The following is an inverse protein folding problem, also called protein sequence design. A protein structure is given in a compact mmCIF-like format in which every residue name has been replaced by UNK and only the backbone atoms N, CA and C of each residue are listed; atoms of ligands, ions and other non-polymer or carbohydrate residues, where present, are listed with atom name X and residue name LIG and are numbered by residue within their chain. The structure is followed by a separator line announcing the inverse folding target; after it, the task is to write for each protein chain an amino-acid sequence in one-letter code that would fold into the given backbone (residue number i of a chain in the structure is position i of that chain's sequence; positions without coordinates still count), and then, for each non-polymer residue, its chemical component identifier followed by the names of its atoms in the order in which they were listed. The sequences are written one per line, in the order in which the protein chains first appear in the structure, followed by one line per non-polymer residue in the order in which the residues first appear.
data_IF_418895510270
#
_entry.id   IF_418895510270
#
_cell.length_a   1.000
_cell.length_b   1.000
_cell.length_c   1.000
_cell.angle_alpha   90.00
_cell.angle_beta   90.00
_cell.angle_gamma   90.00
#
_symmetry.space_group_name_H-M   'P 1'
#
loop_
_entity.id
_entity.type
_entity.pdbx_description
1 polymer ?
#
# COMPACT_ATOMS: atom_id res chain seq x y z
N UNK A 1 9.75 -3.80 -2.82
CA UNK A 1 10.15 -2.56 -3.27
C UNK A 1 9.19 -1.37 -1.96
N UNK A 2 10.12 -0.68 -1.98
CA UNK A 2 9.46 0.50 -0.79
C UNK A 2 10.47 2.14 -1.12
N UNK A 3 9.88 3.13 -0.63
CA UNK A 3 9.94 4.22 -0.72
C UNK A 3 11.85 4.56 0.01
N UNK A 4 12.77 5.14 -0.61
CA UNK A 4 14.12 5.36 0.01
C UNK A 4 13.48 6.38 1.41
N UNK A 5 14.35 6.22 2.11
CA UNK A 5 13.80 7.01 3.95
C UNK A 5 13.43 8.75 3.98
N UNK A 6 14.32 9.30 3.05
CA UNK A 6 14.57 10.60 2.96
C UNK A 6 13.14 10.82 2.47
N UNK A 7 12.53 10.19 1.49
CA UNK A 7 11.11 10.31 0.59
C UNK A 7 10.04 9.58 1.24
N UNK A 8 10.18 8.85 1.84
CA UNK A 8 8.95 8.59 2.32
C UNK A 8 7.82 9.42 2.94
N UNK A 9 8.24 9.97 3.61
CA UNK A 9 7.08 11.14 3.75
C UNK A 9 6.38 12.05 2.79
N UNK A 10 7.39 11.92 1.60
CA UNK A 10 6.56 12.93 0.76
C UNK A 10 6.03 11.41 -0.53
N UNK A 11 6.20 10.88 -0.38
CA UNK A 11 5.55 9.87 -0.88
C UNK A 11 4.11 8.86 -0.12
N UNK A 12 4.16 9.05 1.29
CA UNK A 12 3.36 8.34 1.62
C UNK A 12 1.66 9.37 1.52
N UNK A 13 0.37 8.62 1.19
CA UNK A 13 -0.85 8.86 0.98
C UNK A 13 -1.39 8.50 2.22
N UNK A 14 -2.87 9.14 2.24
CA UNK A 14 -4.15 8.66 3.11
C UNK A 14 -4.62 7.49 2.28
N UNK A 15 -4.86 6.63 2.88
CA UNK A 15 -5.92 5.60 1.88
C UNK A 15 -6.92 6.55 0.56
N UNK A 16 -6.89 5.63 -0.21
CA UNK A 16 -7.47 5.90 -1.42
C UNK A 16 -9.01 5.95 -1.46
N UNK A 17 -9.63 5.07 -0.70
CA UNK A 17 -10.87 4.94 -0.47
C UNK A 17 -11.66 5.77 0.45
N UNK A 18 -10.81 6.77 1.28
CA UNK A 18 -11.22 7.78 1.81
C UNK A 18 -11.34 8.80 1.58
N UNK A 19 -10.84 8.97 0.26
CA UNK A 19 -10.39 10.18 -0.73
C UNK A 19 -11.38 10.29 -1.74
N UNK A 20 -12.15 11.54 -2.07
CA UNK A 20 -13.22 11.71 -3.22
C UNK A 20 -11.75 12.04 -4.27
N UNK A 21 -12.14 12.16 -5.28
CA UNK A 21 -11.28 12.42 -6.86
C UNK A 21 -10.91 13.62 -6.54
N UNK A 22 -11.83 14.67 -6.30
CA UNK A 22 -11.17 16.35 -6.16
C UNK A 22 -10.48 16.54 -4.91
N UNK A 23 -10.43 15.75 -3.98
CA UNK A 23 -9.83 15.58 -2.71
C UNK A 23 -8.30 15.99 -3.00
N UNK A 24 -8.41 14.22 -4.02
CA UNK A 24 -7.27 13.23 -4.00
C UNK A 24 -6.31 14.19 -5.53
N UNK A 25 -7.19 15.10 -6.51
CA UNK A 25 -6.55 15.91 -7.08
C UNK A 25 -5.64 16.89 -6.40
N UNK A 26 -6.30 16.95 -5.52
CA UNK A 26 -5.49 18.31 -4.63
C UNK A 26 -4.62 17.78 -3.93
N UNK A 27 -4.66 17.29 -3.58
CA UNK A 27 -3.35 16.75 -2.76
C UNK A 27 -2.27 16.11 -3.52
N UNK A 28 -2.73 15.67 -5.13
CA UNK A 28 -1.23 15.01 -6.28
C UNK A 28 -0.41 16.40 -6.41
N UNK A 29 -1.54 17.41 -6.80
CA UNK A 29 -0.99 19.22 -7.06
C UNK A 29 -0.03 20.05 -6.05
N UNK A 30 -0.41 19.65 -4.99
CA UNK A 30 0.44 19.92 -3.63
C UNK A 30 1.60 19.33 -3.39
N UNK A 31 1.93 17.74 -3.75
CA UNK A 31 2.26 16.21 -3.53
C UNK A 31 2.79 15.85 -4.84
N UNK A 32 3.52 15.76 -5.58
CA UNK A 32 3.41 15.31 -6.89
C UNK A 32 4.30 13.89 -6.85
N UNK A 33 5.20 13.50 -5.89
CA UNK A 33 5.13 12.73 -5.13
C UNK A 33 4.75 11.84 -4.50
N UNK A 34 2.94 12.08 -4.35
CA UNK A 34 2.58 11.19 -3.47
C UNK A 34 2.00 10.46 -4.15
N UNK A 35 1.80 9.36 -3.43
CA UNK A 35 1.92 7.23 -3.73
C UNK A 35 0.03 7.62 -3.97
N UNK A 36 -0.89 8.62 -4.06
CA UNK A 36 -2.03 9.08 -5.14
C UNK A 36 -2.39 8.83 -6.05
N UNK A 37 -0.77 9.32 -6.82
CA UNK A 37 -0.51 9.21 -8.60
C UNK A 37 -0.67 7.50 -9.22
N UNK A 38 -0.48 6.79 -8.16
CA UNK A 38 -0.36 5.14 -8.40
C UNK A 38 -1.90 4.76 -7.55
N UNK A 39 -2.15 5.02 -6.90
CA UNK A 39 -3.55 4.36 -6.09
C UNK A 39 -4.79 4.93 -6.79
N UNK A 40 -4.51 6.34 -7.12
CA UNK A 40 -5.99 7.16 -7.47
C UNK A 40 -5.62 7.71 -9.02
N UNK A 41 -4.85 6.80 -10.21
CA UNK A 41 -4.68 7.57 -11.52
C UNK A 41 -4.91 8.25 -12.07
N UNK A 42 -6.84 8.03 -12.09
CA UNK A 42 -7.74 8.66 -12.58
C UNK A 42 -7.83 10.19 -12.17
N UNK A 43 -7.16 10.74 -11.08
CA UNK A 43 -6.76 11.79 -10.46
C UNK A 43 -5.77 12.73 -11.75
N UNK A 44 -5.13 11.95 -12.71
CA UNK A 44 -4.21 12.87 -13.94
C UNK A 44 -5.11 12.87 -15.10
N UNK A 45 -6.42 12.93 -15.31
CA UNK A 45 -7.05 12.92 -16.18
C UNK A 45 -8.02 13.34 -15.92
N UNK A 46 -8.84 14.09 -16.96
CA UNK A 46 -10.31 15.02 -17.14
C UNK A 46 -11.45 14.41 -16.23
N UNK A 47 -12.05 14.79 -15.82
CA UNK A 47 -13.04 14.26 -14.99
C UNK A 47 -14.33 12.97 -15.03
N UNK A 48 -14.39 13.32 -17.04
CA UNK A 48 -14.74 12.43 -17.22
C UNK A 48 -14.70 11.21 -17.51
N UNK A 49 -13.20 10.84 -17.18
CA UNK A 49 -12.20 9.51 -17.15
C UNK A 49 -13.05 8.10 -16.56
N UNK A 50 -13.48 7.08 -17.07
CA UNK A 50 -13.64 6.11 -16.32
C UNK A 50 -12.43 5.40 -15.38
N UNK A 51 -12.75 5.46 -14.14
CA UNK A 51 -11.71 5.28 -12.75
C UNK A 51 -11.37 3.59 -12.98
N UNK A 52 -12.45 3.15 -13.49
CA UNK A 52 -11.89 1.51 -13.75
C UNK A 52 -11.41 1.40 -15.25
N UNK A 53 -10.92 2.39 -15.75
CA UNK A 53 -10.74 1.63 -17.35
C UNK A 53 -9.19 1.23 -17.41
N UNK A 54 -9.19 0.29 -18.30
CA UNK A 54 -7.95 0.31 -18.42
C UNK A 54 -6.21 1.02 -18.89
N UNK A 55 -7.21 2.42 -19.21
CA UNK A 55 -6.17 3.38 -19.78
C UNK A 55 -5.34 3.87 -17.82
N UNK A 56 -6.49 4.06 -17.15
CA UNK A 56 -6.31 4.41 -15.96
C UNK A 56 -5.51 3.59 -15.23
N UNK A 57 -5.59 2.18 -15.15
CA UNK A 57 -4.39 1.41 -14.67
C UNK A 57 -3.22 1.14 -15.23
N UNK A 58 -3.29 1.13 -16.52
CA UNK A 58 -1.92 1.41 -17.60
C UNK A 58 -1.13 3.08 -16.85
N UNK A 59 -1.93 4.14 -16.87
CA UNK A 59 -1.30 5.43 -15.69
C UNK A 59 -0.84 4.73 -14.74
N UNK A 60 -1.24 3.99 -13.76
CA UNK A 60 -0.93 3.88 -12.29
C UNK A 60 0.59 3.03 -12.60
N UNK A 61 0.20 1.87 -13.66
CA UNK A 61 1.89 1.21 -13.81
C UNK A 61 2.58 2.10 -14.07
N UNK A 62 2.38 3.57 -14.97
CA UNK A 62 3.71 3.80 -15.56
C UNK A 62 3.69 4.84 -14.71
N UNK A 63 3.42 5.43 -13.52
CA UNK A 63 3.27 6.20 -12.37
C UNK A 63 4.50 5.33 -11.69
N UNK A 64 4.21 4.16 -11.01
CA UNK A 64 4.70 3.31 -10.18
C UNK A 64 6.14 3.44 -11.03
N UNK A 65 6.47 3.19 -12.27
CA UNK A 65 7.98 3.18 -12.95
C UNK A 65 8.31 4.69 -12.83
N UNK A 66 7.78 5.23 -12.63
CA UNK A 66 8.39 6.52 -12.91
C UNK A 66 9.15 6.86 -11.25
N UNK A 67 8.34 6.63 -10.24
CA UNK A 67 8.83 6.01 -8.70
C UNK A 67 10.20 5.75 -8.60
N UNK A 68 10.36 4.66 -9.53
CA UNK A 68 11.84 3.76 -9.58
C UNK A 68 12.54 4.49 -10.24
N UNK A 69 12.37 4.74 -10.94
CA UNK A 69 13.32 5.31 -12.56
C UNK A 69 13.99 6.75 -12.04
N UNK A 70 12.61 7.87 -11.13
CA UNK A 70 13.61 8.80 -10.29
C UNK A 70 14.38 8.42 -9.02
N UNK A 71 14.56 7.23 -8.57
CA UNK A 71 15.22 6.90 -7.55
C UNK A 71 14.24 7.38 -6.12
N UNK A 72 12.86 7.42 -6.48
CA UNK A 72 11.84 7.66 -4.97
C UNK A 72 11.70 6.58 -4.26
N UNK A 73 11.84 5.77 -5.14
CA UNK A 73 11.20 3.93 -4.52
C UNK A 73 12.69 2.77 -5.37
N UNK A 74 12.98 1.98 -4.11
CA UNK A 74 13.82 1.28 -4.43
C UNK A 74 13.35 -0.56 -4.02
N UNK A 75 14.03 -1.45 -4.73
CA UNK A 75 13.53 -2.72 -4.37
C UNK A 75 15.56 -3.53 -3.55
N UNK A 76 14.91 -3.59 -2.96
CA UNK A 76 16.00 -4.48 -1.62
C UNK A 76 16.27 -5.56 -2.30
N UNK A 77 17.55 -6.01 -2.36
CA UNK A 77 18.74 -6.89 -3.07
C UNK A 77 18.19 -8.05 -2.76
N UNK A 78 18.09 -8.38 -2.00
CA UNK A 78 17.71 -9.77 -1.02
C UNK A 78 16.40 -9.75 -0.44
N UNK A 79 15.69 -11.42 -0.27
CA UNK A 79 14.33 -11.03 0.03
C UNK A 79 14.20 -10.86 1.77
N UNK A 80 13.07 -9.57 1.94
CA UNK A 80 13.11 -9.27 3.55
C UNK A 80 11.96 -9.45 3.87
N UNK A 81 11.66 -9.32 5.03
CA UNK A 81 10.07 -9.05 6.09
C UNK A 81 10.61 -7.21 6.69
N UNK A 82 9.69 -6.62 6.52
CA UNK A 82 9.77 -5.54 7.04
C UNK A 82 8.72 -5.10 8.52
N UNK A 83 9.88 -4.91 9.65
CA UNK A 83 9.00 -4.36 10.71
C UNK A 83 8.37 -2.96 10.44
N UNK A 84 6.51 -3.13 10.68
CA UNK A 84 6.26 -1.75 10.81
C UNK A 84 5.33 -1.58 12.09
N UNK A 85 5.62 -0.29 12.28
CA UNK A 85 5.38 0.56 13.46
C UNK A 85 4.22 1.69 13.12
N UNK A 86 3.14 1.45 13.97
CA UNK A 86 2.48 2.59 13.55
C UNK A 86 1.90 3.25 15.33
N UNK A 87 2.42 4.34 15.43
CA UNK A 87 2.01 5.61 16.56
C UNK A 87 1.03 6.62 16.54
N UNK A 88 -0.22 6.56 17.24
CA UNK A 88 -0.76 7.44 17.81
C UNK A 88 -0.85 7.43 19.06
N UNK A 89 -1.11 8.61 19.45
CA UNK A 89 -1.29 9.18 20.85
C UNK A 89 -0.55 8.76 22.10
N UNK A 90 0.69 8.12 21.69
CA UNK A 90 1.96 7.58 22.35
C UNK A 90 1.40 6.27 22.26
N UNK A 91 0.67 5.52 21.76
CA UNK A 91 0.51 4.44 21.97
C UNK A 91 0.87 3.59 20.60
N UNK A 92 2.07 2.59 20.62
CA UNK A 92 2.71 1.92 19.57
C UNK A 92 2.21 0.29 18.94
N UNK A 93 1.93 0.16 17.73
CA UNK A 93 1.47 -1.12 17.94
C UNK A 93 2.28 -1.36 16.59
N UNK A 94 3.25 -2.60 16.70
CA UNK A 94 4.33 -3.02 16.05
C UNK A 94 3.89 -4.20 15.10
N UNK A 95 3.84 -4.72 14.19
CA UNK A 95 3.61 -5.52 13.53
C UNK A 95 4.80 -6.03 12.03
N UNK A 96 4.24 -6.98 11.15
CA UNK A 96 5.08 -7.42 10.25
C UNK A 96 4.53 -6.49 9.10
N UNK A 97 4.65 -6.15 8.15
CA UNK A 97 4.47 -6.08 6.22
C UNK A 97 5.05 -7.23 6.05
N UNK A 98 4.35 -7.97 5.52
CA UNK A 98 4.78 -9.58 4.47
C UNK A 98 3.00 -9.62 3.56
N UNK A 99 3.03 -10.42 2.70
CA UNK A 99 2.42 -11.37 1.97
C UNK A 99 1.77 -12.37 3.13
N UNK A 100 0.36 -12.75 2.31
CA UNK A 100 0.56 -13.86 3.06
C UNK A 100 -0.28 -15.19 2.00
N UNK A 101 -0.61 -16.28 2.55
CA UNK A 101 -0.69 -17.09 1.75
C UNK A 101 -2.31 -17.36 1.67
N UNK A 102 -2.46 -17.56 0.24
CA UNK A 102 -3.54 -17.45 -0.74
C UNK A 102 -4.63 -19.18 -0.42
N UNK A 103 -3.51 -19.88 0.00
CA UNK A 103 -4.38 -21.74 0.52
C UNK A 103 -4.78 -21.80 1.75
N UNK A 104 -4.08 -20.94 2.68
CA UNK A 104 -4.42 -20.43 4.26
C UNK A 104 -5.94 -19.75 4.31
N UNK A 105 -5.88 -19.00 3.08
CA UNK A 105 -7.20 -17.80 3.22
C UNK A 105 -8.00 -18.54 2.24
N UNK A 106 -7.92 -19.76 1.53
CA UNK A 106 -9.16 -20.67 0.82
C UNK A 106 -9.06 -21.77 1.90
N UNK A 107 -8.31 -22.48 2.57
CA UNK A 107 -8.57 -23.36 3.68
C UNK A 107 -9.40 -22.51 4.98
N UNK A 108 -9.39 -21.70 5.03
CA UNK A 108 -10.25 -20.46 6.24
C UNK A 108 -9.50 -20.33 7.44
N UNK A 109 -7.89 -20.79 7.14
CA UNK A 109 -7.23 -20.29 8.48
C UNK A 109 -6.87 -19.01 8.58
N UNK A 110 -7.14 -18.14 7.52
CA UNK A 110 -6.79 -16.98 7.47
C UNK A 110 -8.12 -16.23 7.68
N UNK A 111 -8.70 -15.83 9.20
CA UNK A 111 -10.50 -14.80 8.93
C UNK A 111 -10.71 -14.37 8.49
N UNK A 112 -11.47 -13.90 7.94
CA UNK A 112 -12.33 -12.53 7.26
C UNK A 112 -13.27 -12.05 8.17
N UNK A 113 -12.86 -10.47 8.03
CA UNK A 113 -13.74 -9.51 8.69
C UNK A 113 -15.00 -9.18 7.32
N UNK A 114 -16.30 -9.19 7.44
CA UNK A 114 -17.13 -8.90 6.81
C UNK A 114 -17.22 -8.90 5.36
N UNK A 115 -18.18 -8.77 4.51
CA UNK A 115 -18.60 -8.45 3.39
C UNK A 115 -18.02 -7.77 1.93
N UNK A 116 -17.11 -8.21 1.06
CA UNK A 116 -16.39 -7.89 0.61
C UNK A 116 -17.06 -7.45 -0.83
N UNK A 117 -17.26 -5.90 -1.74
CA UNK A 117 -17.78 -6.06 -2.02
C UNK A 117 -17.20 -6.27 -4.00
N UNK A 118 -17.94 -6.81 -4.80
CA UNK A 118 -17.17 -7.89 -6.18
C UNK A 118 -16.48 -6.75 -6.59
N UNK A 119 -17.14 -5.16 -7.00
CA UNK A 119 -16.57 -4.33 -7.51
C UNK A 119 -14.80 -3.90 -6.96
N UNK A 120 -15.03 -3.90 -5.64
CA UNK A 120 -13.97 -3.21 -5.56
C UNK A 120 -12.94 -4.30 -4.79
N UNK A 121 -12.98 -5.77 -5.06
CA UNK A 121 -12.08 -6.45 -5.01
C UNK A 121 -11.30 -6.81 -6.87
N UNK A 122 -12.82 -7.06 -7.42
CA UNK A 122 -12.04 -6.46 -8.63
C UNK A 122 -11.33 -5.59 -9.58
N UNK A 123 -11.76 -4.46 -9.17
CA UNK A 123 -10.82 -3.42 -9.31
C UNK A 123 -9.56 -3.25 -8.71
N UNK A 124 -9.33 -3.65 -7.37
CA UNK A 124 -8.28 -3.91 -6.71
C UNK A 124 -7.28 -5.22 -7.18
N UNK A 125 -8.00 -6.28 -7.66
CA UNK A 125 -6.84 -7.24 -8.70
C UNK A 125 -6.24 -6.94 -9.85
N UNK A 126 -7.43 -6.17 -10.85
CA UNK A 126 -6.70 -5.13 -11.68
C UNK A 126 -5.79 -4.53 -11.63
N UNK A 127 -5.79 -3.70 -10.17
CA UNK A 127 -4.98 -2.28 -10.21
C UNK A 127 -3.30 -3.57 -9.67
N UNK A 128 -3.41 -4.51 -9.10
CA UNK A 128 -2.51 -5.65 -8.79
C UNK A 128 -1.74 -6.15 -9.90
N UNK A 129 -2.65 -6.77 -11.04
CA UNK A 129 -2.39 -7.31 -12.07
C UNK A 129 -1.40 -6.46 -13.14
N UNK A 130 -2.37 -5.42 -13.43
CA UNK A 130 -1.60 -4.12 -14.66
C UNK A 130 -0.17 -3.31 -13.64
N UNK A 131 0.19 -3.53 -12.28
CA UNK A 131 1.36 -2.89 -11.50
C UNK A 131 2.48 -4.17 -11.67
N UNK A 132 1.61 -5.10 -11.38
CA UNK A 132 2.10 -6.27 -10.83
C UNK A 132 3.22 -6.01 -9.88
N UNK A 133 2.48 -5.58 -8.44
CA UNK A 133 2.89 -5.31 -7.59
C UNK A 133 2.09 -5.03 -6.51
N UNK A 134 1.91 -5.43 -5.30
CA UNK A 134 1.15 -5.26 -4.12
C UNK A 134 1.37 -3.84 -3.41
N UNK A 135 0.13 -3.22 -4.16
CA UNK A 135 0.22 -1.21 -3.59
C UNK A 135 -1.12 -1.28 -2.30
N UNK A 136 -1.75 -2.38 -2.01
CA UNK A 136 -3.02 -1.81 -0.74
C UNK A 136 -2.69 -2.99 0.26
N UNK A 137 -1.91 -2.27 1.08
CA UNK A 137 -1.69 -3.24 2.06
C UNK A 137 -3.31 -3.76 3.12
N UNK A 138 -3.17 -4.82 3.33
CA UNK A 138 -4.55 -4.55 4.62
C UNK A 138 -4.33 -5.08 5.92
N UNK A 139 -5.06 -4.29 6.87
CA UNK A 139 -4.30 -4.13 8.79
C UNK A 139 -4.94 -6.03 8.79
N UNK A 140 -4.11 -6.40 9.46
CA UNK A 140 -4.26 -8.24 9.99
C UNK A 140 -4.05 -7.94 11.26
N UNK A 141 -4.36 -9.07 11.78
CA UNK A 141 -4.23 -8.99 13.66
C UNK A 141 -3.67 -11.21 13.92
N UNK A 142 -2.84 -11.15 14.85
CA UNK A 142 -2.34 -12.84 15.04
C UNK A 142 -2.45 -12.91 16.20
N UNK A 143 -2.50 -14.58 16.81
CA UNK A 143 -2.69 -14.34 18.10
C UNK A 143 -1.23 -14.07 18.75
N UNK A 144 -1.39 -13.39 19.97
CA UNK A 144 0.03 -13.04 20.59
C UNK A 144 0.95 -14.59 20.83
N UNK A 145 1.93 -14.15 20.58
CA UNK A 145 3.64 -14.98 20.80
C UNK A 145 4.72 -14.10 21.31
N UNK A 146 5.04 -14.24 22.49
CA UNK A 146 6.21 -14.24 23.27
C UNK A 146 7.72 -13.58 22.43
N UNK A 147 8.19 -14.75 21.22
CA UNK A 147 9.34 -14.88 20.88
C UNK A 147 8.81 -13.80 19.64
N UNK A 148 7.47 -13.72 18.90
CA UNK A 148 7.46 -12.33 17.83
C UNK A 148 7.73 -11.37 18.51
N UNK A 149 7.36 -10.92 19.33
CA UNK A 149 6.93 -9.77 20.23
C UNK A 149 8.29 -8.86 21.01
N UNK A 150 9.19 -10.62 21.26
CA UNK A 150 10.60 -9.81 21.98
C UNK A 150 11.77 -9.74 20.88
N UNK A 151 11.19 -10.05 19.79
CA UNK A 151 11.96 -9.74 18.32
C UNK A 151 11.54 -8.78 17.94
N UNK A 152 10.46 -8.27 17.89
CA UNK A 152 9.87 -6.72 17.40
C UNK A 152 10.30 -5.90 18.46
N UNK A 153 10.35 -5.99 19.88
CA UNK A 153 11.13 -4.90 20.61
C UNK A 153 12.75 -4.70 20.39
N UNK A 154 13.49 -6.20 20.04
CA UNK A 154 14.72 -5.50 20.19
C UNK A 154 14.57 -5.22 18.06
N UNK A 155 14.51 -5.41 17.35
CA UNK A 155 14.91 -4.97 16.17
C UNK A 155 14.31 -2.76 15.99
N UNK A 156 13.04 -2.78 17.06
CA UNK A 156 12.81 -1.45 17.28
C UNK A 156 13.20 -0.72 18.67
N UNK A 157 13.92 -1.16 19.19
CA UNK A 157 14.92 -0.31 20.44
C UNK A 157 15.98 0.01 19.43
N UNK A 158 16.24 -0.34 18.56
CA UNK A 158 17.89 0.25 17.56
C UNK A 158 17.77 1.61 17.21
N UNK A 159 16.81 1.89 16.89
CA UNK A 159 16.54 3.53 16.96
C UNK A 159 16.53 4.86 17.98
#
# INVERSE_FOLDING_TARGET
MRPIPEKAVEIASPPYDVLNAQEAKKIINNHPNSFLRVNKAECEFDDRIDPHSETVYQKAKENLLLFIENGLMIQDEQPCLYVYRLTINNQCQTGLCCVMSVEDYENGLIKRHEYTRPDKVEDRANHIEYLEAQVGPVFSIFRNNSEISDLFEQLTQMN
#
